data_IF_447677425892
#
_entry.id   IF_447677425892
#
_cell.length_a   1.000
_cell.length_b   1.000
_cell.length_c   1.000
_cell.angle_alpha   90.00
_cell.angle_beta   90.00
_cell.angle_gamma   90.00
#
_symmetry.space_group_name_H-M   'P 1'
#
loop_
_entity.id
_entity.type
_entity.pdbx_description
1 polymer ?
#
# COMPACT_ATOMS: atom_id res chain seq x y z
N UNK A 1 39.02 -39.57 -32.33
CA UNK A 1 37.88 -39.28 -32.64
C UNK A 1 37.20 -39.51 -31.45
N UNK A 2 37.41 -38.80 -30.67
CA UNK A 2 36.87 -37.38 -29.86
C UNK A 2 35.75 -37.17 -29.45
N UNK A 3 35.57 -36.10 -28.76
CA UNK A 3 34.75 -35.77 -27.51
C UNK A 3 33.90 -35.14 -28.03
N UNK A 4 32.29 -35.23 -26.73
CA UNK A 4 31.83 -34.25 -26.49
C UNK A 4 30.41 -34.52 -26.43
N UNK A 5 30.39 -35.04 -25.04
CA UNK A 5 28.56 -35.07 -25.26
C UNK A 5 28.56 -33.29 -23.64
N UNK A 6 27.56 -33.19 -24.95
CA UNK A 6 26.83 -31.90 -24.37
C UNK A 6 25.92 -31.80 -23.28
N UNK A 7 26.20 -31.66 -21.96
CA UNK A 7 25.07 -31.48 -20.80
C UNK A 7 24.75 -30.25 -21.00
N UNK A 8 23.69 -29.98 -21.62
CA UNK A 8 22.84 -28.92 -21.10
C UNK A 8 22.12 -28.73 -19.94
N UNK A 9 22.77 -28.19 -19.36
CA UNK A 9 22.36 -28.00 -17.85
C UNK A 9 20.98 -26.90 -17.88
N UNK A 10 19.95 -27.07 -17.97
CA UNK A 10 18.36 -26.34 -17.97
C UNK A 10 18.44 -25.62 -16.64
N UNK A 11 18.75 -24.66 -16.27
CA UNK A 11 18.41 -24.02 -15.53
C UNK A 11 17.30 -23.52 -15.10
N UNK A 12 15.89 -24.74 -14.30
CA UNK A 12 14.98 -24.48 -13.91
C UNK A 12 15.28 -23.07 -12.84
N UNK A 13 14.89 -22.10 -13.58
CA UNK A 13 14.73 -20.91 -12.63
C UNK A 13 12.90 -21.49 -11.43
N UNK A 14 13.51 -21.61 -10.28
CA UNK A 14 12.49 -21.86 -9.28
C UNK A 14 12.11 -20.57 -9.15
N UNK A 15 10.44 -20.36 -9.73
CA UNK A 15 9.68 -19.60 -9.29
C UNK A 15 8.88 -19.29 -8.01
N UNK A 16 10.18 -18.86 -7.15
CA UNK A 16 9.26 -18.58 -5.90
C UNK A 16 7.91 -17.87 -6.15
N UNK A 17 6.89 -18.36 -5.38
CA UNK A 17 5.74 -17.48 -5.14
C UNK A 17 5.77 -16.35 -4.47
N UNK A 18 5.46 -15.20 -5.26
CA UNK A 18 5.12 -14.16 -3.88
C UNK A 18 4.19 -14.54 -2.81
N UNK A 19 4.40 -14.37 -1.61
CA UNK A 19 3.52 -14.15 -0.62
C UNK A 19 2.06 -13.83 -0.84
N UNK A 20 1.38 -14.34 -0.21
CA UNK A 20 -0.36 -14.15 -0.52
C UNK A 20 -0.63 -12.79 0.86
N UNK A 21 -1.47 -12.28 1.09
CA UNK A 21 -1.76 -11.09 2.28
C UNK A 21 -2.31 -12.23 3.47
N UNK A 22 -2.62 -13.03 3.50
CA UNK A 22 -2.57 -14.19 4.65
C UNK A 22 -1.03 -14.98 4.76
N UNK A 23 -0.24 -14.66 4.57
CA UNK A 23 1.39 -14.86 4.83
C UNK A 23 1.57 -13.42 5.56
N UNK A 24 1.36 -12.20 4.59
CA UNK A 24 2.44 -11.09 5.25
C UNK A 24 1.40 -10.76 6.54
N UNK A 25 0.06 -10.87 6.52
CA UNK A 25 -0.46 -10.39 8.16
C UNK A 25 0.18 -11.19 9.04
N UNK A 26 0.15 -12.62 8.88
CA UNK A 26 1.14 -13.49 9.73
C UNK A 26 2.59 -13.33 10.12
N UNK A 27 3.01 -12.50 9.58
CA UNK A 27 4.70 -12.11 9.41
C UNK A 27 4.76 -10.72 9.76
N UNK A 28 3.75 -10.50 9.87
CA UNK A 28 3.70 -8.86 9.90
C UNK A 28 4.70 -8.49 11.91
N UNK A 29 5.24 -7.32 11.43
CA UNK A 29 5.54 -6.96 13.16
C UNK A 29 5.73 -5.81 12.73
N UNK A 30 5.17 -4.59 14.06
CA UNK A 30 4.95 -3.66 14.23
C UNK A 30 6.74 -2.88 14.61
N UNK A 31 6.67 -1.95 13.73
CA UNK A 31 8.08 -1.30 13.84
C UNK A 31 8.31 -0.01 13.30
N UNK A 32 9.00 1.03 14.35
CA UNK A 32 9.26 2.63 14.10
C UNK A 32 10.29 2.75 13.34
N UNK A 33 11.63 1.90 13.03
CA UNK A 33 12.58 2.09 12.11
C UNK A 33 12.08 2.82 10.89
N UNK A 34 11.12 2.37 10.44
CA UNK A 34 10.98 3.32 9.41
C UNK A 34 10.57 4.95 8.98
N UNK A 35 11.12 5.47 7.98
CA UNK A 35 10.37 7.00 8.07
C UNK A 35 8.96 6.60 7.20
N UNK A 36 7.76 7.16 7.39
CA UNK A 36 6.36 7.42 6.67
C UNK A 36 6.70 7.72 5.18
N UNK A 37 7.58 8.41 5.07
CA UNK A 37 7.58 9.01 3.66
C UNK A 37 8.46 7.86 2.56
N UNK A 38 8.13 8.03 1.71
CA UNK A 38 8.86 7.14 0.42
C UNK A 38 8.24 6.86 -0.67
N UNK A 39 8.60 5.91 -1.60
CA UNK A 39 8.35 5.22 -2.97
C UNK A 39 7.89 3.86 -2.53
N UNK A 40 6.33 3.35 -2.44
CA UNK A 40 5.82 2.20 -2.07
C UNK A 40 5.27 1.28 -3.19
N UNK A 41 5.04 0.26 -3.24
CA UNK A 41 4.21 -0.79 -4.33
C UNK A 41 3.28 -1.12 -3.89
N UNK A 42 1.81 -0.90 -4.01
CA UNK A 42 0.92 -1.77 -3.61
C UNK A 42 0.96 -3.32 -3.82
N UNK A 43 0.86 -3.98 -2.56
CA UNK A 43 1.03 -5.50 -2.84
C UNK A 43 -0.67 -6.11 -2.77
N UNK A 44 -1.92 -5.89 -2.47
CA UNK A 44 -3.13 -6.59 -2.46
C UNK A 44 -4.56 -5.33 -2.34
N UNK A 45 -4.52 -4.37 -2.71
CA UNK A 45 -5.65 -3.48 -3.04
C UNK A 45 -6.32 -4.00 -3.96
N UNK A 46 -7.92 -3.96 -4.38
CA UNK A 46 -8.47 -4.85 -4.90
C UNK A 46 -8.57 -3.94 -6.14
N UNK A 47 -8.42 -2.68 -6.14
CA UNK A 47 -8.60 -1.80 -7.20
C UNK A 47 -7.15 -1.47 -8.17
N UNK A 48 -6.04 -2.22 -7.80
CA UNK A 48 -4.17 -2.04 -8.25
C UNK A 48 -4.50 -3.16 -9.36
N UNK A 49 -5.32 -2.92 -10.77
CA UNK A 49 -4.53 -4.00 -11.54
C UNK A 49 -3.59 -3.62 -12.50
N UNK A 50 -2.65 -2.61 -12.05
CA UNK A 50 -1.88 -1.90 -12.59
C UNK A 50 -0.23 -2.47 -11.88
N UNK A 51 0.49 -3.21 -13.37
CA UNK A 51 2.02 -3.81 -12.54
C UNK A 51 2.53 -2.72 -12.63
N UNK A 52 2.51 -1.36 -12.95
CA UNK A 52 3.43 -0.37 -12.55
C UNK A 52 3.02 0.66 -11.44
N UNK A 53 2.05 0.15 -10.99
CA UNK A 53 1.29 1.22 -9.98
C UNK A 53 2.32 1.76 -8.80
N UNK A 54 2.60 3.12 -8.42
CA UNK A 54 3.39 3.13 -7.50
C UNK A 54 2.50 4.29 -6.32
N UNK A 55 2.34 4.11 -5.41
CA UNK A 55 2.64 5.21 -4.36
C UNK A 55 3.68 6.08 -3.80
N UNK A 56 3.16 7.07 -3.34
CA UNK A 56 4.39 8.31 -3.05
C UNK A 56 3.85 9.05 -1.30
N UNK A 57 4.13 8.93 -0.56
CA UNK A 57 4.47 9.42 0.69
C UNK A 57 5.30 10.44 0.96
N UNK A 58 4.90 11.45 0.72
CA UNK A 58 5.81 13.08 0.76
C UNK A 58 5.51 13.54 1.96
N UNK A 59 7.16 14.68 2.47
CA UNK A 59 6.58 15.40 3.66
C UNK A 59 6.13 16.70 2.99
N UNK A 60 5.16 16.93 3.88
CA UNK A 60 5.39 18.68 3.29
C UNK A 60 5.41 19.87 4.69
N UNK A 61 5.37 20.73 4.55
CA UNK A 61 5.42 21.85 5.27
C UNK A 61 4.28 21.61 6.71
N UNK A 62 4.75 21.69 7.90
CA UNK A 62 3.76 21.61 8.42
C UNK A 62 3.57 20.08 9.21
N UNK A 63 4.50 19.25 9.22
CA UNK A 63 3.89 17.93 10.13
C UNK A 63 2.99 16.45 9.17
N UNK A 64 2.72 17.63 8.31
CA UNK A 64 1.57 16.33 7.29
C UNK A 64 1.89 15.90 6.24
N UNK A 65 2.15 14.40 5.86
CA UNK A 65 2.43 13.64 5.21
C UNK A 65 1.48 13.37 3.92
N UNK A 66 1.87 13.60 2.61
CA UNK A 66 1.00 13.88 2.12
C UNK A 66 0.36 12.52 1.16
N UNK A 67 -0.26 11.94 0.26
CA UNK A 67 -0.18 10.53 -0.51
C UNK A 67 -0.28 11.35 -1.50
N UNK A 68 0.20 10.42 -2.91
CA UNK A 68 -0.11 10.61 -4.21
C UNK A 68 0.11 9.10 -4.88
N UNK A 69 -0.66 8.68 -5.96
CA UNK A 69 0.14 7.78 -6.65
C UNK A 69 0.41 8.30 -8.16
N UNK A 70 0.42 7.24 -9.27
CA UNK A 70 0.73 7.40 -10.83
C UNK A 70 0.59 5.72 -10.94
N UNK A 71 0.77 5.80 -12.42
CA UNK A 71 0.18 4.41 -12.91
C UNK A 71 -0.99 3.80 -12.58
N UNK A 72 -1.77 4.19 -11.97
CA UNK A 72 -3.29 4.00 -11.64
C UNK A 72 -4.78 4.13 -12.27
N UNK A 73 -5.59 3.47 -12.63
CA UNK A 73 -7.29 3.34 -12.66
C UNK A 73 -7.08 2.93 -13.76
N UNK A 74 -8.05 2.98 -14.85
CA UNK A 74 -8.80 1.24 -15.50
C UNK A 74 -7.66 1.45 -16.88
N UNK A 75 -7.40 2.55 -16.71
CA UNK A 75 -5.84 2.73 -17.93
C UNK A 75 -4.18 2.54 -17.98
N UNK A 76 -4.09 2.67 -16.46
CA UNK A 76 -3.07 2.67 -15.81
C UNK A 76 -1.96 3.65 -16.22
N UNK A 77 -2.17 4.68 -16.30
CA UNK A 77 -1.70 5.73 -16.89
C UNK A 77 -2.53 7.14 -16.07
N UNK A 78 -3.25 7.14 -15.24
CA UNK A 78 -3.76 8.03 -14.04
C UNK A 78 -2.85 8.14 -13.02
N UNK A 79 -2.86 9.04 -12.39
CA UNK A 79 -1.78 10.04 -11.58
C UNK A 79 -3.13 11.28 -10.82
N UNK A 80 -2.34 11.14 -9.26
CA UNK A 80 -3.23 11.75 -8.59
C UNK A 80 -2.53 11.95 -6.88
N UNK A 81 -3.02 13.29 -6.88
CA UNK A 81 -2.19 13.87 -4.95
C UNK A 81 -1.20 14.83 -5.25
N UNK A 82 -0.80 15.20 -4.66
CA UNK A 82 0.24 16.49 -4.34
C UNK A 82 1.20 16.59 -5.29
N UNK A 83 2.06 15.40 -5.67
CA UNK A 83 3.49 15.23 -6.31
C UNK A 83 3.16 15.85 -7.67
N UNK A 84 1.75 15.36 -8.09
CA UNK A 84 1.60 15.37 -9.88
C UNK A 84 0.78 17.01 -9.47
N UNK A 85 -0.48 17.25 -8.86
CA UNK A 85 -1.52 18.01 -8.53
C UNK A 85 -1.57 19.23 -7.81
N UNK A 86 -0.08 19.37 -7.68
CA UNK A 86 0.17 20.12 -5.99
C UNK A 86 -1.41 21.27 -5.56
N UNK A 87 -1.79 21.91 -6.91
CA UNK A 87 -3.05 22.75 -7.13
C UNK A 87 -4.65 21.88 -6.73
N UNK A 88 -4.47 20.65 -7.05
CA UNK A 88 -5.18 19.69 -6.97
C UNK A 88 -6.37 19.18 -5.41
N UNK A 89 -7.44 18.91 -5.32
CA UNK A 89 -8.24 18.79 -4.89
C UNK A 89 -8.25 17.84 -4.05
N UNK A 90 -7.42 16.24 -5.02
CA UNK A 90 -6.92 15.70 -4.02
C UNK A 90 -5.65 15.50 -3.65
N UNK A 91 -6.09 15.09 -2.45
CA UNK A 91 -4.97 14.86 -1.45
C UNK A 91 -5.24 14.05 0.10
N UNK A 92 -5.08 12.75 -0.07
CA UNK A 92 -4.88 12.08 1.07
C UNK A 92 -3.72 12.35 2.13
N UNK A 93 -4.17 12.40 3.22
CA UNK A 93 -3.07 13.03 4.14
C UNK A 93 -3.46 12.02 5.37
N UNK A 94 -1.96 11.20 5.78
CA UNK A 94 -1.63 10.93 7.15
C UNK A 94 -1.31 12.37 8.13
N UNK A 95 -1.97 11.75 9.32
CA UNK A 95 -2.30 12.59 10.68
C UNK A 95 -1.87 11.33 11.45
N UNK A 96 -1.63 11.92 12.78
CA UNK A 96 -1.74 11.27 14.20
C UNK A 96 -0.73 10.68 14.35
N UNK A 97 -0.07 10.86 13.76
CA UNK A 97 1.84 10.40 14.03
C UNK A 97 2.19 10.53 15.71
N UNK A 98 1.48 11.71 16.28
CA UNK A 98 2.14 11.92 17.47
C UNK A 98 1.46 11.39 18.06
N UNK A 99 2.17 11.03 19.82
CA UNK A 99 3.49 10.34 19.96
C UNK A 99 3.76 8.98 19.60
N UNK A 100 2.66 8.39 18.87
CA UNK A 100 3.06 7.20 18.44
C UNK A 100 3.27 7.14 17.08
N UNK A 101 4.78 7.27 16.71
CA UNK A 101 5.23 7.15 15.63
C UNK A 101 5.47 5.71 14.52
N UNK A 102 4.51 4.50 15.43
CA UNK A 102 4.37 3.46 14.92
C UNK A 102 3.17 3.20 13.88
N UNK A 103 2.09 3.99 14.82
CA UNK A 103 0.25 4.07 14.06
C UNK A 103 -0.30 5.76 13.56
N UNK A 104 -0.40 5.30 12.38
CA UNK A 104 -1.19 6.64 11.93
C UNK A 104 -2.36 6.20 11.44
N UNK A 105 -2.76 7.58 10.83
CA UNK A 105 -4.75 7.49 10.23
C UNK A 105 -3.97 8.05 9.04
N UNK A 106 -5.44 7.74 7.98
CA UNK A 106 -5.47 8.45 6.61
C UNK A 106 -6.94 8.72 7.02
N UNK A 107 -7.73 9.61 5.74
CA UNK A 107 -8.56 9.57 4.84
C UNK A 107 -8.29 9.72 3.16
N UNK A 108 -9.51 8.70 2.47
CA UNK A 108 -9.08 8.62 0.98
C UNK A 108 -10.20 9.84 0.66
N UNK A 109 -10.93 10.64 1.66
CA UNK A 109 -12.18 10.80 1.39
C UNK A 109 -12.05 11.93 0.14
N UNK A 110 -11.13 12.62 -0.05
CA UNK A 110 -10.84 13.49 -1.40
C UNK A 110 -10.85 12.99 -2.39
N UNK A 111 -10.70 11.96 -2.56
CA UNK A 111 -10.86 10.80 -3.55
C UNK A 111 -11.75 11.15 -4.42
N UNK A 112 -13.22 11.50 -3.55
CA UNK A 112 -14.00 10.93 -3.67
C UNK A 112 -15.51 12.42 -4.28
N UNK A 113 -16.20 12.55 -5.34
CA UNK A 113 -16.44 13.55 -5.43
C UNK A 113 -17.56 13.42 -4.13
N UNK A 114 -18.53 14.82 -4.20
CA UNK A 114 -19.31 15.11 -3.25
C UNK A 114 -20.73 15.10 -3.96
N UNK A 115 -20.56 14.83 -5.54
CA UNK A 115 -22.03 14.44 -5.68
C UNK A 115 -22.04 12.84 -5.76
N UNK A 116 -20.79 12.09 -5.70
CA UNK A 116 -20.65 10.39 -6.24
C UNK A 116 -21.85 10.11 -5.13
N UNK A 117 -22.24 8.91 -5.56
CA UNK A 117 -23.17 7.98 -4.81
C UNK A 117 -22.88 7.46 -3.75
N UNK A 118 -21.63 7.21 -3.62
CA UNK A 118 -20.63 6.58 -2.52
C UNK A 118 -20.51 7.35 -1.39
N UNK A 119 -20.89 8.77 -1.66
CA UNK A 119 -20.23 9.61 -0.48
C UNK A 119 -20.82 9.76 0.59
N UNK A 120 -22.18 9.35 0.60
CA UNK A 120 -22.58 9.11 1.76
C UNK A 120 -21.70 8.02 2.67
N UNK A 121 -20.89 6.91 2.34
CA UNK A 121 -20.48 6.04 3.23
C UNK A 121 -19.17 6.66 3.75
N UNK A 122 -18.58 7.77 2.40
CA UNK A 122 -17.23 8.23 3.03
C UNK A 122 -17.72 8.98 3.59
N UNK A 123 -18.60 9.93 4.00
CA UNK A 123 -18.79 10.91 4.91
C UNK A 123 -19.40 9.90 6.45
N UNK A 124 -19.36 8.71 6.35
CA UNK A 124 -18.95 7.83 7.58
C UNK A 124 -17.94 7.42 7.97
N UNK A 125 -16.56 7.41 7.22
CA UNK A 125 -15.81 6.89 7.37
C UNK A 125 -15.10 5.72 6.95
N UNK A 126 -16.05 5.50 5.12
CA UNK A 126 -15.72 4.11 4.64
C UNK A 126 -14.81 4.21 4.01
N UNK A 127 -14.01 5.48 3.95
CA UNK A 127 -12.49 5.75 3.58
C UNK A 127 -11.61 5.96 4.62
N UNK A 128 -11.73 5.49 5.22
CA UNK A 128 -10.51 6.15 6.66
C UNK A 128 -10.16 4.64 7.19
N UNK A 129 -8.85 4.72 7.38
CA UNK A 129 -7.91 3.96 7.90
C UNK A 129 -7.27 4.04 9.05
N UNK A 130 -6.51 2.93 9.63
CA UNK A 130 -5.27 3.37 10.58
C UNK A 130 -4.46 2.16 9.90
N UNK A 131 -3.29 2.64 10.00
CA UNK A 131 -1.98 2.63 9.69
C UNK A 131 -0.99 2.11 10.25
N UNK A 132 -0.21 0.62 9.74
CA UNK A 132 0.72 0.34 10.94
C UNK A 132 2.23 0.64 10.06
N UNK A 133 3.21 0.99 10.56
CA UNK A 133 4.62 0.69 10.17
C UNK A 133 5.10 -0.27 10.52
N UNK A 134 5.84 -1.47 10.40
CA UNK A 134 6.32 -2.18 10.98
C UNK A 134 7.32 -3.13 9.07
N UNK A 135 7.69 -4.51 9.39
CA UNK A 135 8.37 -4.90 8.61
C UNK A 135 7.57 -6.87 8.48
N UNK A 136 7.87 -7.23 7.26
CA UNK A 136 7.38 -8.80 7.28
C UNK A 136 9.11 -9.41 6.86
N UNK A 137 9.15 -10.50 7.22
CA UNK A 137 10.55 -11.61 7.31
C UNK A 137 9.86 -12.61 6.28
N UNK A 138 10.28 -13.00 5.21
CA UNK A 138 10.18 -14.02 4.66
C UNK A 138 11.63 -15.10 4.31
N UNK A 139 11.55 -16.23 4.72
CA UNK A 139 13.10 -16.69 4.89
C UNK A 139 14.21 -15.75 5.70
N UNK A 140 15.36 -15.41 4.94
CA UNK A 140 16.21 -14.50 5.44
C UNK A 140 16.13 -12.99 4.94
N UNK A 141 15.22 -13.05 4.21
CA UNK A 141 15.08 -11.36 3.36
C UNK A 141 13.85 -10.38 4.65
N UNK A 142 14.36 -9.45 5.36
CA UNK A 142 12.98 -8.77 5.67
C UNK A 142 12.88 -7.48 4.46
N UNK A 143 11.71 -7.12 4.68
CA UNK A 143 10.65 -6.25 3.87
C UNK A 143 10.19 -4.91 4.87
N UNK A 144 10.20 -3.68 4.96
CA UNK A 144 10.16 -2.55 5.27
C UNK A 144 8.40 -2.44 4.60
N UNK A 145 7.12 -2.76 5.49
CA UNK A 145 5.96 -2.60 4.81
C UNK A 145 5.21 -1.51 5.71
N UNK A 146 4.34 -1.09 4.96
CA UNK A 146 2.77 -0.01 5.78
C UNK A 146 1.87 -1.16 5.99
N UNK A 147 0.91 -1.74 6.66
CA UNK A 147 0.02 -2.40 7.05
C UNK A 147 -1.21 -1.74 6.94
N UNK A 148 -2.11 -1.79 6.92
CA UNK A 148 -3.81 -0.99 6.58
C UNK A 148 -4.65 -2.39 6.72
N UNK A 149 -5.63 -1.29 7.74
CA UNK A 149 -6.73 -2.07 7.54
C UNK A 149 -8.16 -2.22 6.59
N UNK A 150 -9.16 -2.75 6.73
CA UNK A 150 -10.11 -2.31 5.77
C UNK A 150 -10.29 -1.10 6.12
N UNK A 151 -11.66 -1.06 5.48
CA UNK A 151 -12.95 0.12 5.43
C UNK A 151 -14.01 0.06 7.01
N UNK A 152 -13.66 1.59 6.93
CA UNK A 152 -14.57 2.05 8.31
C UNK A 152 -13.38 1.75 9.40
N UNK A 153 -12.24 1.91 9.19
CA UNK A 153 -10.79 1.75 10.32
C UNK A 153 -11.22 0.61 10.75
N UNK A 154 -11.22 -0.83 10.01
CA UNK A 154 -10.93 -2.05 9.85
C UNK A 154 -12.41 -2.77 10.49
N UNK A 155 -13.46 -2.18 10.76
CA UNK A 155 -15.20 -2.24 11.31
C UNK A 155 -15.64 -3.05 10.01
N UNK A 156 -15.32 -2.55 9.08
CA UNK A 156 -16.23 -2.84 7.82
C UNK A 156 -17.43 -1.67 8.16
N UNK A 157 -18.42 -2.31 6.72
CA UNK A 157 -19.21 -1.42 6.75
C UNK A 157 -20.00 -1.62 5.44
N UNK A 158 -21.19 -0.55 5.35
CA UNK A 158 -21.77 -0.83 3.85
C UNK A 158 -21.09 -0.01 3.13
N UNK A 159 -21.51 -0.86 1.72
CA UNK A 159 -20.41 -0.01 0.86
C UNK A 159 -21.51 -0.32 -0.90
N UNK A 160 -20.95 0.67 -1.72
CA UNK A 160 -21.58 0.18 -3.12
C UNK A 160 -20.37 -1.06 -4.10
N UNK A 161 -21.11 -1.65 -4.59
CA UNK A 161 -20.55 -2.72 -5.34
C UNK A 161 -20.20 -1.76 -7.09
N UNK A 162 -19.56 -2.72 -7.96
CA UNK A 162 -19.59 -1.87 -9.27
C UNK A 162 -20.55 -1.62 -10.24
N UNK A 163 -21.65 -2.11 -9.50
CA UNK A 163 -22.89 -1.91 -10.40
C UNK A 163 -24.06 -1.20 -9.66
N UNK A 164 -23.61 -0.41 -8.00
CA UNK A 164 -24.13 0.70 -7.46
C UNK A 164 -24.75 -0.01 -6.29
N UNK A 165 -24.78 -1.00 -5.84
CA UNK A 165 -25.60 -2.28 -5.23
C UNK A 165 -24.86 -1.86 -4.08
N UNK A 166 -25.77 -1.49 -3.06
CA UNK A 166 -25.12 -1.98 -1.52
C UNK A 166 -24.84 -3.42 -0.83
N UNK A 167 -23.86 -3.50 0.01
CA UNK A 167 -23.19 -4.37 0.18
C UNK A 167 -22.35 -4.21 1.61
N UNK A 168 -22.08 -5.29 2.12
CA UNK A 168 -21.95 -5.49 3.58
C UNK A 168 -20.54 -5.68 3.47
N UNK A 169 -19.21 -4.74 3.89
CA UNK A 169 -18.13 -5.14 3.82
C UNK A 169 -17.51 -5.78 5.32
N UNK A 170 -17.20 -6.78 5.00
CA UNK A 170 -16.38 -7.64 6.81
C UNK A 170 -15.49 -6.54 7.56
N UNK A 171 -15.62 -6.86 8.43
CA UNK A 171 -14.31 -6.18 9.22
C UNK A 171 -13.01 -6.77 8.96
N UNK A 172 -12.07 -5.99 8.94
CA UNK A 172 -10.89 -6.57 8.48
C UNK A 172 -9.77 -5.79 9.25
N UNK A 173 -8.95 -6.24 10.14
CA UNK A 173 -7.74 -5.76 10.76
C UNK A 173 -6.54 -5.97 9.89
N UNK A 174 -6.14 -6.23 8.72
CA UNK A 174 -5.03 -6.70 7.99
C UNK A 174 -5.24 -7.05 6.32
N UNK A 175 -6.06 -5.63 5.58
CA UNK A 175 -6.63 -6.03 4.50
C UNK A 175 -5.45 -5.51 3.38
N UNK A 176 -4.51 -5.03 3.57
CA UNK A 176 -3.53 -4.32 2.51
C UNK A 176 -2.29 -3.88 3.12
N UNK A 177 -1.04 -3.77 2.44
CA UNK A 177 0.49 -3.76 2.80
C UNK A 177 0.92 -2.66 1.24
N UNK A 178 1.55 -1.85 1.93
CA UNK A 178 2.41 -1.06 1.29
C UNK A 178 3.97 -1.44 1.04
N UNK A 179 4.46 -2.17 0.59
CA UNK A 179 6.31 -2.36 0.32
C UNK A 179 6.88 -1.23 0.03
N UNK A 180 7.70 -0.70 0.90
CA UNK A 180 8.95 0.52 0.15
C UNK A 180 9.89 -0.13 -0.66
N UNK A 181 9.41 0.50 -1.89
CA UNK A 181 10.47 -0.26 -3.27
C UNK A 181 11.96 0.19 -3.00
N UNK A 182 12.70 -0.23 -2.32
CA UNK A 182 14.23 0.80 -2.03
C UNK A 182 14.93 0.74 -3.46
N UNK A 183 14.85 1.97 -3.56
CA UNK A 183 16.14 2.79 -3.76
C UNK A 183 16.57 3.82 -2.92
N UNK A 184 16.46 3.32 -1.68
CA UNK A 184 17.24 4.51 -0.51
C UNK A 184 17.71 3.59 0.53
N UNK A 185 18.63 3.59 0.60
CA UNK A 185 19.17 2.55 2.34
C UNK A 185 19.20 1.59 2.34
N UNK A 186 20.00 0.26 1.36
CA UNK A 186 20.73 -0.65 2.37
C UNK A 186 21.79 0.12 2.83
N UNK A 187 21.91 -0.11 4.40
CA UNK A 187 22.58 0.28 5.26
C UNK A 187 23.58 -1.17 5.16
N UNK A 188 24.88 -1.11 4.46
CA UNK A 188 25.40 -2.42 4.61
C UNK A 188 25.98 -2.63 6.22
N UNK A 189 25.49 -4.23 6.85
CA UNK A 189 25.43 -4.74 8.16
C UNK A 189 27.09 -4.68 7.87
N UNK A 190 27.86 -4.02 8.79
CA UNK A 190 28.89 -3.97 9.17
C UNK A 190 29.35 -5.71 9.75
N UNK A 191 30.17 -6.42 9.76
CA UNK A 191 30.45 -7.66 10.53
C UNK A 191 31.10 -7.00 11.61
#
# INVERSE_FOLDING_TARGET
MDQRGLLTNSLQTLSISEPTLKEYCAAFEPNATNLWTGTLKDLFSPDDACPLSTRFIDGAIATTLHISASHTGVTCSESWGKRFFPNGTVDPVIYDMLPDLVHAKVSFESKVPKDAPQRKFVDAGALDFSLTLGKVTFGSVERAVIKWNGMYDGKGGPWLDGNGKEFQVPPDACNNFWLYTSDATAVPKTN
#
